data_IF_819543421522
#
_entry.id   IF_819543421522
#
_cell.length_a   1.000
_cell.length_b   1.000
_cell.length_c   1.000
_cell.angle_alpha   90.00
_cell.angle_beta   90.00
_cell.angle_gamma   90.00
#
_symmetry.space_group_name_H-M   'P 1'
#
loop_
_entity.id
_entity.type
_entity.pdbx_description
1 polymer ?
#
# COMPACT_ATOMS: atom_id res chain seq x y z
N UNK A 1 21.23 8.25 11.35
CA UNK A 1 21.76 6.66 11.59
C UNK A 1 21.01 5.76 11.46
N UNK A 2 19.84 5.53 10.89
CA UNK A 2 18.86 4.52 10.54
C UNK A 2 18.50 3.96 9.25
N UNK A 3 18.59 5.17 8.06
CA UNK A 3 18.21 5.20 6.74
C UNK A 3 18.71 3.65 6.21
N UNK A 4 20.17 3.54 6.33
CA UNK A 4 21.17 2.17 5.97
C UNK A 4 20.08 1.27 6.45
N UNK A 5 19.70 0.43 7.51
CA UNK A 5 19.36 -0.26 8.39
C UNK A 5 17.60 -0.61 7.60
N UNK A 6 17.25 0.44 7.64
CA UNK A 6 15.20 0.47 6.71
C UNK A 6 15.26 0.22 5.80
N UNK A 7 16.75 0.59 4.71
CA UNK A 7 16.66 -0.01 3.41
C UNK A 7 16.79 -1.02 3.16
N UNK A 8 18.02 -1.33 4.01
CA UNK A 8 18.38 -3.06 4.11
C UNK A 8 16.61 -3.77 3.77
N UNK A 9 16.14 -3.67 5.05
CA UNK A 9 14.84 -4.37 5.31
C UNK A 9 14.21 -4.07 4.04
N UNK A 10 13.71 -3.25 3.87
CA UNK A 10 12.66 -2.47 2.49
C UNK A 10 13.39 -3.83 1.25
N UNK A 11 14.70 -3.50 0.99
CA UNK A 11 15.36 -4.27 -0.25
C UNK A 11 15.23 -6.07 0.15
N UNK A 12 15.20 -6.14 1.28
CA UNK A 12 15.12 -7.96 1.26
C UNK A 12 13.56 -8.08 1.23
N UNK A 13 12.73 -7.22 1.79
CA UNK A 13 11.09 -7.32 1.95
C UNK A 13 10.88 -7.73 0.14
N UNK A 14 11.29 -6.30 -0.58
CA UNK A 14 11.27 -6.10 -1.77
C UNK A 14 11.30 -7.66 -2.71
N UNK A 15 12.78 -7.85 -2.49
CA UNK A 15 13.21 -9.59 -3.49
C UNK A 15 12.84 -10.42 -2.48
N UNK A 16 12.09 -10.51 -1.42
CA UNK A 16 11.86 -11.79 -0.87
C UNK A 16 10.64 -12.35 -1.32
N UNK A 17 9.53 -11.31 -1.01
CA UNK A 17 8.30 -11.51 -1.44
C UNK A 17 7.77 -11.26 -2.87
N UNK A 18 6.92 -12.75 -3.09
CA UNK A 18 6.36 -12.07 -4.99
C UNK A 18 5.17 -11.81 -4.16
N UNK A 19 5.12 -10.55 -5.33
CA UNK A 19 3.36 -10.26 -4.88
C UNK A 19 2.64 -10.47 -6.16
N UNK A 20 1.65 -11.09 -5.53
CA UNK A 20 0.28 -11.48 -6.40
C UNK A 20 -1.05 -11.10 -5.78
N UNK A 21 -2.18 -10.84 -6.38
CA UNK A 21 -3.14 -10.59 -5.76
C UNK A 21 -3.96 -11.69 -5.54
N UNK A 22 -4.16 -12.86 -6.06
CA UNK A 22 -4.45 -14.21 -5.73
C UNK A 22 -3.89 -14.93 -4.60
N UNK A 23 -2.87 -14.67 -4.11
CA UNK A 23 -2.47 -14.69 -2.84
C UNK A 23 -2.77 -14.08 -1.22
N UNK A 24 -3.57 -13.17 -1.23
CA UNK A 24 -4.68 -12.31 -0.36
C UNK A 24 -5.77 -13.01 0.31
N UNK A 25 -4.96 -12.90 1.17
CA UNK A 25 -5.44 -14.08 2.70
C UNK A 25 -5.58 -12.79 4.03
N UNK A 26 -6.75 -12.56 4.51
CA UNK A 26 -6.93 -11.59 5.43
C UNK A 26 -5.66 -12.22 6.93
N UNK A 27 -6.06 -13.28 7.34
CA UNK A 27 -4.83 -13.82 7.77
C UNK A 27 -3.90 -13.96 8.03
N UNK A 28 -2.80 -13.31 6.76
CA UNK A 28 -1.57 -14.04 6.81
C UNK A 28 -0.68 -12.92 7.98
N UNK A 29 0.25 -13.61 8.61
CA UNK A 29 0.86 -12.72 9.98
C UNK A 29 2.60 -12.68 9.28
N UNK A 30 3.07 -11.89 9.70
CA UNK A 30 4.24 -11.45 8.83
C UNK A 30 5.37 -12.81 9.21
N UNK A 31 5.42 -13.97 10.01
CA UNK A 31 6.17 -14.72 10.35
C UNK A 31 5.82 -15.77 9.01
N UNK A 32 4.51 -15.60 8.53
CA UNK A 32 3.89 -16.98 7.55
C UNK A 32 4.34 -16.20 6.15
N UNK A 33 4.26 -14.44 5.91
CA UNK A 33 4.95 -14.08 4.55
C UNK A 33 6.30 -14.23 4.42
N UNK A 34 7.33 -14.50 5.58
CA UNK A 34 8.67 -14.60 5.57
C UNK A 34 8.99 -16.33 5.50
N UNK A 35 7.97 -16.79 5.19
CA UNK A 35 8.22 -18.84 5.16
C UNK A 35 7.34 -19.02 3.75
N UNK A 36 6.45 -18.41 3.32
CA UNK A 36 5.65 -18.34 2.50
C UNK A 36 6.22 -17.77 1.02
N UNK A 37 7.05 -16.28 1.28
CA UNK A 37 7.36 -15.69 -0.03
C UNK A 37 6.56 -15.26 -0.50
N UNK A 38 5.32 -14.85 -0.69
CA UNK A 38 4.46 -14.87 -1.13
C UNK A 38 3.13 -13.99 -0.82
N UNK A 39 2.64 -12.74 -1.19
CA UNK A 39 2.05 -12.11 -0.25
C UNK A 39 1.46 -10.70 -1.04
N UNK A 40 0.70 -9.42 -0.76
CA UNK A 40 0.16 -8.39 -1.14
C UNK A 40 0.81 -7.40 -0.41
N UNK A 41 0.60 -6.11 -0.68
CA UNK A 41 1.41 -5.18 -0.03
C UNK A 41 0.65 -4.60 1.59
N UNK A 42 -0.27 -4.94 1.61
CA UNK A 42 -0.41 -5.79 3.60
C UNK A 42 0.80 -6.38 3.78
N UNK A 43 1.21 -8.00 3.14
CA UNK A 43 2.11 -8.98 3.72
C UNK A 43 3.36 -8.51 4.17
N UNK A 44 3.30 -7.62 2.88
CA UNK A 44 5.08 -7.04 2.93
C UNK A 44 5.02 -6.06 3.55
N UNK A 45 4.15 -5.19 4.23
CA UNK A 45 3.76 -4.01 5.08
C UNK A 45 4.18 -4.23 6.51
N UNK A 46 3.59 -5.78 6.66
CA UNK A 46 3.71 -6.50 7.89
C UNK A 46 5.19 -7.07 8.53
N UNK A 47 5.85 -7.49 7.75
CA UNK A 47 7.31 -8.49 7.15
C UNK A 47 7.86 -7.54 7.53
N UNK A 48 8.50 -6.20 6.82
CA UNK A 48 9.14 -5.00 7.00
C UNK A 48 8.54 -4.25 7.93
N UNK A 49 7.42 -4.11 8.69
CA UNK A 49 7.43 -3.29 10.20
C UNK A 49 7.91 -4.32 11.38
N UNK A 50 7.73 -5.60 10.92
CA UNK A 50 8.01 -6.53 12.13
C UNK A 50 9.36 -6.73 12.22
N UNK A 51 10.09 -6.98 11.20
CA UNK A 51 11.75 -6.67 10.90
C UNK A 51 12.54 -5.36 11.51
N UNK A 52 11.87 -4.23 11.47
CA UNK A 52 12.23 -3.12 11.97
C UNK A 52 12.12 -2.50 13.45
N UNK A 53 10.83 -3.23 14.11
CA UNK A 53 10.92 -3.48 14.97
C UNK A 53 11.46 -4.13 15.75
N UNK A 54 12.00 -5.19 15.35
CA UNK A 54 12.91 -6.24 16.02
C UNK A 54 14.27 -5.86 16.06
N UNK A 55 14.47 -4.76 14.99
CA UNK A 55 15.76 -3.67 15.44
C UNK A 55 15.48 -2.57 15.86
N UNK A 56 14.79 -2.39 17.00
CA UNK A 56 14.75 -1.43 17.78
C UNK A 56 14.35 -0.15 17.23
N UNK A 57 13.74 -0.16 15.33
CA UNK A 57 13.47 1.25 14.52
C UNK A 57 11.48 1.38 15.16
N UNK A 58 10.76 2.16 15.79
CA UNK A 58 9.58 2.39 15.55
C UNK A 58 9.17 2.37 14.22
N UNK A 59 8.24 1.72 13.89
CA UNK A 59 7.64 1.81 12.59
C UNK A 59 5.71 1.45 12.89
N UNK A 60 5.26 2.16 12.05
CA UNK A 60 3.65 1.88 11.76
C UNK A 60 3.25 1.47 10.39
N UNK A 61 1.92 1.17 10.67
CA UNK A 61 1.14 0.87 9.43
C UNK A 61 0.56 2.02 8.17
N UNK A 62 0.43 2.04 7.52
CA UNK A 62 -0.39 3.15 6.48
C UNK A 62 -0.94 2.37 5.77
N UNK A 63 -2.59 2.68 5.33
CA UNK A 63 -3.35 2.64 4.50
C UNK A 63 -4.03 4.43 3.46
N UNK A 64 -4.36 3.67 2.24
CA UNK A 64 -4.84 5.14 1.94
C UNK A 64 -4.93 4.46 0.09
N UNK A 65 -4.52 6.12 -0.53
CA UNK A 65 -4.14 6.39 -1.86
C UNK A 65 -2.94 6.55 -2.08
N UNK A 66 -2.15 5.78 -3.65
CA UNK A 66 -1.19 6.16 -4.10
C UNK A 66 -1.13 5.94 -5.06
N UNK A 67 -0.88 7.46 -5.78
CA UNK A 67 -1.02 7.86 -7.00
C UNK A 67 -0.20 7.34 -8.30
N UNK A 68 -0.48 6.94 -9.86
CA UNK A 68 0.42 7.01 -10.52
C UNK A 68 1.59 8.05 -11.12
N UNK A 69 1.57 9.50 -10.66
CA UNK A 69 2.21 10.42 -10.64
C UNK A 69 3.71 10.31 -11.75
N UNK A 70 4.01 9.93 -12.61
CA UNK A 70 5.13 10.18 -12.67
C UNK A 70 5.55 8.45 -13.18
N UNK A 71 4.92 7.36 -13.60
CA UNK A 71 4.72 6.58 -13.63
C UNK A 71 5.08 6.45 -14.74
N UNK A 72 5.16 5.01 -15.71
CA UNK A 72 5.34 4.60 -16.79
C UNK A 72 4.03 4.25 -17.37
N UNK A 73 3.33 4.79 -18.37
CA UNK A 73 1.76 4.31 -19.05
C UNK A 73 2.49 2.78 -19.88
N UNK A 74 1.25 2.12 -19.63
CA UNK A 74 -0.13 2.10 -19.30
C UNK A 74 0.15 1.21 -17.43
N UNK A 75 -0.44 2.45 -16.72
CA UNK A 75 -0.41 1.94 -14.97
C UNK A 75 -1.49 0.61 -15.13
N UNK A 76 -1.12 -0.09 -13.58
CA UNK A 76 -1.52 -0.94 -13.16
C UNK A 76 -3.19 -0.46 -12.79
N UNK A 77 -4.04 -1.46 -13.02
CA UNK A 77 -5.46 -1.67 -11.90
C UNK A 77 -5.39 -0.48 -10.62
N UNK A 78 -6.24 0.18 -10.68
CA UNK A 78 -5.83 1.16 -9.10
C UNK A 78 -6.13 0.11 -8.25
N UNK A 79 -5.94 0.46 -7.02
CA UNK A 79 -5.78 -0.18 -5.46
C UNK A 79 -5.76 0.68 -4.64
N UNK A 80 -6.66 0.05 -3.22
CA UNK A 80 -5.61 0.83 -2.34
C UNK A 80 -4.71 -0.36 -1.59
N UNK A 81 -3.75 0.88 -1.24
CA UNK A 81 -1.94 0.47 -1.15
C UNK A 81 -2.28 0.96 0.67
N UNK A 82 -0.94 -0.34 1.05
CA UNK A 82 -0.31 -0.11 2.11
C UNK A 82 0.99 0.10 1.53
N UNK A 83 1.20 0.96 2.63
CA UNK A 83 2.99 1.60 3.34
C UNK A 83 3.43 1.51 4.55
N UNK A 84 4.04 1.87 4.91
CA UNK A 84 4.86 1.66 6.06
C UNK A 84 5.35 3.48 6.38
N UNK A 85 5.97 3.73 7.84
CA UNK A 85 6.50 5.24 8.21
C UNK A 85 7.34 4.31 9.31
N UNK A 86 8.64 5.15 9.02
CA UNK A 86 9.44 4.74 10.16
C UNK A 86 9.67 5.53 11.09
N UNK A 87 10.26 6.30 11.94
CA UNK A 87 10.55 7.05 12.58
C UNK A 87 12.24 7.00 12.84
N UNK A 88 13.11 8.18 12.09
CA UNK A 88 14.30 8.27 11.75
C UNK A 88 14.37 9.77 12.23
N UNK A 89 15.39 10.36 13.40
CA UNK A 89 15.61 11.24 13.70
C UNK A 89 14.30 12.46 14.33
N UNK A 90 13.61 11.03 14.81
CA UNK A 90 12.19 12.68 15.24
C UNK A 90 11.16 12.80 14.41
N UNK A 91 11.54 12.49 13.03
CA UNK A 91 10.26 12.31 11.80
C UNK A 91 10.24 10.96 11.51
N UNK A 92 8.80 10.95 11.13
CA UNK A 92 8.34 9.55 10.33
C UNK A 92 8.50 10.32 9.06
N UNK A 93 9.29 8.86 7.78
CA UNK A 93 9.54 9.06 7.03
C UNK A 93 8.94 7.81 6.21
N UNK A 94 8.33 7.84 4.88
CA UNK A 94 7.76 6.93 4.30
C UNK A 94 8.59 5.95 3.41
N UNK A 95 7.99 4.71 3.62
CA UNK A 95 8.77 3.19 3.10
C UNK A 95 7.70 2.27 2.21
N UNK A 96 8.18 1.92 1.36
CA UNK A 96 7.40 1.18 0.63
C UNK A 96 7.94 -0.25 -0.66
N UNK A 97 8.37 -1.35 0.13
CA UNK A 97 9.12 -2.62 -0.55
C UNK A 97 8.10 -3.32 -1.63
N UNK A 98 7.31 -3.10 -1.61
CA UNK A 98 5.75 -3.72 -2.77
C UNK A 98 6.24 -2.56 -4.22
N UNK A 99 6.70 -1.28 -4.28
CA UNK A 99 7.33 -0.85 -5.45
C UNK A 99 8.96 -0.47 -5.07
N UNK A 100 9.41 -0.53 -3.94
CA UNK A 100 11.06 0.10 -3.64
C UNK A 100 11.42 1.33 -4.49
N UNK A 101 10.76 2.34 -4.28
CA UNK A 101 10.72 3.15 -5.62
C UNK A 101 10.39 4.41 -4.88
N UNK A 102 10.70 5.91 -5.34
CA UNK A 102 9.90 6.96 -4.73
C UNK A 102 8.50 7.11 -5.54
N UNK A 103 7.31 7.25 -4.60
CA UNK A 103 5.90 7.44 -4.87
C UNK A 103 5.43 9.06 -4.51
N UNK A 104 5.22 9.62 -5.22
CA UNK A 104 4.22 10.79 -4.97
C UNK A 104 2.91 10.47 -5.00
N UNK A 105 2.23 11.91 -4.22
CA UNK A 105 0.78 11.40 -4.53
C UNK A 105 0.44 10.37 -2.91
N UNK A 106 1.11 10.24 -2.13
CA UNK A 106 0.40 9.59 -1.08
C UNK A 106 -1.04 10.33 -1.15
N UNK A 107 -2.12 9.73 -0.54
CA UNK A 107 -3.07 10.00 0.55
C UNK A 107 -3.56 9.34 1.14
N UNK A 108 -3.23 9.53 2.90
CA UNK A 108 -3.45 9.02 3.95
C UNK A 108 -4.84 8.93 4.41
N UNK A 109 -4.92 7.48 4.37
CA UNK A 109 -6.53 7.78 4.89
C UNK A 109 -6.64 6.96 6.41
N UNK A 110 -5.43 6.04 6.55
CA UNK A 110 -5.50 5.56 8.50
C UNK A 110 -4.01 5.12 8.39
N UNK A 111 -3.39 4.86 9.54
CA UNK A 111 -1.90 4.57 10.12
C UNK A 111 -2.34 3.79 11.69
N UNK A 112 -1.78 3.10 11.97
CA UNK A 112 -2.15 2.19 13.19
C UNK A 112 -0.59 1.61 13.20
N UNK A 113 -1.00 0.31 14.26
CA UNK A 113 -0.17 -0.37 14.00
C UNK A 113 0.34 -1.48 13.38
N UNK A 114 -1.00 -2.04 12.89
CA UNK A 114 -0.58 -2.91 12.03
C UNK A 114 -2.56 -3.08 11.48
N UNK A 115 -2.32 -4.04 10.16
CA UNK A 115 -3.54 -3.65 9.69
C UNK A 115 -5.22 -4.13 10.32
N UNK A 116 -5.17 -4.53 11.57
CA UNK A 116 -6.21 -5.16 12.19
C UNK A 116 -6.59 -4.00 12.53
N UNK A 117 -5.79 -2.55 13.37
CA UNK A 117 -6.13 -1.77 13.73
C UNK A 117 -6.64 -0.72 12.74
N UNK A 118 -6.65 -0.27 11.57
CA UNK A 118 -7.13 0.35 10.38
C UNK A 118 -7.44 -0.61 8.92
N UNK A 119 -8.18 -1.97 9.20
CA UNK A 119 -9.24 -2.43 8.48
C UNK A 119 -9.69 -1.62 7.14
N UNK A 120 -9.29 -1.99 5.97
CA UNK A 120 -10.48 -1.08 4.57
C UNK A 120 -11.72 -1.29 5.36
N UNK A 121 -12.30 -2.40 5.71
CA UNK A 121 -13.73 -3.00 6.66
C UNK A 121 -13.42 -3.92 7.02
N UNK A 122 -14.38 -3.78 7.95
CA UNK A 122 -14.31 -5.08 9.15
C UNK A 122 -15.94 -5.13 9.26
N UNK A 123 -16.05 -6.47 8.92
CA UNK A 123 -17.56 -6.66 8.96
C UNK A 123 -17.63 -7.97 9.73
N UNK A 124 -19.15 -8.05 10.54
CA UNK A 124 -19.64 -8.74 11.44
C UNK A 124 -20.67 -9.55 11.09
N UNK A 125 -20.29 -10.99 10.92
CA UNK A 125 -20.73 -11.56 10.20
C UNK A 125 -20.84 -12.25 8.74
N UNK A 126 -21.59 -12.74 8.32
CA UNK A 126 -21.37 -13.48 6.51
C UNK A 126 -21.36 -11.76 5.81
N UNK A 127 -20.32 -11.23 4.98
CA UNK A 127 -20.47 -10.20 4.31
C UNK A 127 -19.52 -10.83 3.09
N UNK A 128 -19.87 -10.76 2.07
CA UNK A 128 -19.06 -11.05 0.57
C UNK A 128 -19.13 -9.31 -0.40
N UNK A 129 -17.89 -9.20 -0.48
CA UNK A 129 -17.47 -8.11 -1.31
C UNK A 129 -17.74 -8.22 -3.06
N UNK A 130 -18.76 -7.95 -3.20
CA UNK A 130 -19.51 -8.14 -4.88
C UNK A 130 -18.41 -6.95 -5.67
N UNK A 131 -18.28 -5.84 -5.52
CA UNK A 131 -17.56 -4.92 -6.17
C UNK A 131 -16.52 -3.55 -5.08
N UNK A 132 -15.25 -3.90 -6.07
CA UNK A 132 -14.33 -2.71 -5.34
C UNK A 132 -13.47 -2.35 -6.71
N UNK A 133 -14.11 -0.55 -6.69
CA UNK A 133 -13.46 0.31 -7.19
C UNK A 133 -12.75 1.53 -6.38
N UNK A 134 -11.80 1.91 -6.95
CA UNK A 134 -10.91 2.40 -6.77
C UNK A 134 -10.04 3.28 -7.38
N UNK A 135 -10.38 4.69 -7.27
CA UNK A 135 -9.76 6.08 -8.39
C UNK A 135 -8.82 7.23 -7.11
N UNK A 136 -7.89 7.96 -8.46
CA UNK A 136 -7.61 8.93 -7.70
C UNK A 136 -7.44 9.71 -9.24
N UNK A 137 -7.70 11.03 -8.77
CA UNK A 137 -7.50 12.09 -9.69
C UNK A 137 -6.53 13.27 -9.31
N UNK A 138 -5.58 13.91 -10.68
CA UNK A 138 -4.67 14.77 -10.47
C UNK A 138 -5.30 16.09 -10.76
N UNK A 139 -5.75 16.81 -9.73
CA UNK A 139 -6.62 18.09 -9.99
C UNK A 139 -5.42 19.23 -10.56
N UNK A 140 -5.35 19.72 -11.73
CA UNK A 140 -5.15 20.29 -12.14
C UNK A 140 -5.64 21.62 -11.16
N UNK A 141 -4.50 23.11 -11.62
CA UNK A 141 -4.63 24.14 -10.58
C UNK A 141 -5.21 25.33 -11.59
N UNK A 142 -6.61 25.03 -12.23
CA UNK A 142 -7.34 25.59 -13.00
C UNK A 142 -8.92 26.19 -11.80
N UNK A 143 -8.25 27.03 -10.69
CA UNK A 143 -8.94 27.94 -10.66
C UNK A 143 -9.57 29.08 -11.15
N UNK A 144 -10.25 28.75 -12.52
CA UNK A 144 -10.79 29.85 -13.16
C UNK A 144 -11.55 28.81 -14.88
N UNK A 145 -12.41 27.89 -14.37
CA UNK A 145 -13.18 28.18 -15.50
C UNK A 145 -14.55 26.93 -14.95
N UNK A 146 -15.68 27.83 -15.33
CA UNK A 146 -16.93 27.05 -15.26
C UNK A 146 -17.25 25.87 -16.17
N UNK A 147 -17.81 24.82 -15.41
CA UNK A 147 -18.31 23.47 -16.04
C UNK A 147 -18.22 22.52 -15.20
N UNK A 148 -19.31 22.22 -15.15
CA UNK A 148 -19.31 20.42 -14.93
C UNK A 148 -18.51 19.64 -15.56
N UNK A 149 -17.57 18.82 -14.69
CA UNK A 149 -16.76 17.98 -14.26
C UNK A 149 -17.30 17.08 -15.89
N UNK A 150 -16.28 17.06 -16.80
CA UNK A 150 -15.99 16.09 -17.86
C UNK A 150 -14.57 15.43 -17.38
N UNK A 151 -14.40 14.86 -17.02
CA UNK A 151 -13.47 13.59 -16.12
C UNK A 151 -12.96 13.17 -17.30
N UNK A 152 -11.49 13.69 -17.67
CA UNK A 152 -10.60 12.44 -18.50
C UNK A 152 -10.25 11.29 -17.02
N UNK A 153 -10.94 10.20 -17.89
CA UNK A 153 -10.82 9.34 -16.58
C UNK A 153 -9.67 8.51 -17.00
N UNK A 154 -8.40 9.14 -16.03
CA UNK A 154 -6.86 8.49 -16.32
C UNK A 154 -6.63 7.05 -15.46
N UNK A 155 -7.95 6.36 -14.48
CA UNK A 155 -7.83 5.26 -13.84
C UNK A 155 -7.72 3.84 -14.54
N UNK A 156 -7.13 3.36 -15.13
CA UNK A 156 -6.94 1.80 -15.00
C UNK A 156 -7.95 1.26 -14.45
N UNK A 157 -9.35 0.42 -14.63
CA UNK A 157 -10.18 -0.07 -13.64
C UNK A 157 -9.32 -1.24 -13.25
N UNK A 158 -9.69 -1.36 -11.74
CA UNK A 158 -9.13 -2.51 -10.91
C UNK A 158 -9.43 -4.03 -11.77
N UNK A 159 -8.55 -5.21 -11.58
CA UNK A 159 -8.85 -5.91 -12.25
C UNK A 159 -9.67 -6.78 -11.62
N UNK A 160 -10.75 -6.74 -11.67
CA UNK A 160 -12.00 -8.15 -11.48
C UNK A 160 -11.26 -9.28 -11.35
N UNK A 161 -10.77 -9.93 -10.77
CA UNK A 161 -10.14 -11.44 -10.31
C UNK A 161 -11.91 -12.08 -10.25
N UNK A 162 -12.34 -12.81 -11.89
CA UNK A 162 -13.02 -13.39 -11.45
C UNK A 162 -12.91 -15.09 -10.93
N UNK A 163 -13.10 -15.15 -9.84
CA UNK A 163 -13.51 -17.09 -9.22
C UNK A 163 -13.97 -17.67 -9.87
N UNK A 164 -13.54 -18.80 -10.58
CA UNK A 164 -14.23 -20.03 -11.27
C UNK A 164 -14.36 -20.97 -9.92
#
# INVERSE_FOLDING_TARGET
>A
MGWQRVQAVCDFVHGHVRLGYEHSRATRTAAETLVEKVGVCRDDSHLAITRWRCLNIPARYCTGYVSDIGQPQPCAPMDFAAWMEVCLGGRWWSFDPRNNDTRYGRVLIAQGRDAAGVPLSHSFGHDALSDFKVWIEHLADDAGAQGRARALRTGCPAAAGRRS
#
